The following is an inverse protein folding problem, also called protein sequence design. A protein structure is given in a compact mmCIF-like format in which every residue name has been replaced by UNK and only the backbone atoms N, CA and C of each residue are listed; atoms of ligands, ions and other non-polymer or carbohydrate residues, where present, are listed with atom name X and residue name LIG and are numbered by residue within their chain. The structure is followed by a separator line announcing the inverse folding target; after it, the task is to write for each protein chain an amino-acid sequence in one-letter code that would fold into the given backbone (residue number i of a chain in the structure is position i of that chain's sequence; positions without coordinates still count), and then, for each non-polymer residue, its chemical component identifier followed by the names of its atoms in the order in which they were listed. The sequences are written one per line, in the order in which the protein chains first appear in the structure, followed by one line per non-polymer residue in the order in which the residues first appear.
data_IF_037118669092
#
_entry.id   IF_037118669092
#
_cell.length_a   1.000
_cell.length_b   1.000
_cell.length_c   1.000
_cell.angle_alpha   90.00
_cell.angle_beta   90.00
_cell.angle_gamma   90.00
#
_symmetry.space_group_name_H-M   'P 1'
#
loop_
_entity.id
_entity.type
_entity.pdbx_description
1 polymer ?
#
# COMPACT_ATOMS: atom_id res chain seq x y z
N UNK A 1 41.88 -8.56 -33.92
CA UNK A 1 41.31 -7.38 -33.29
C UNK A 1 40.40 -8.30 -31.50
N UNK A 2 41.03 -8.20 -30.66
CA UNK A 2 40.82 -8.86 -29.74
C UNK A 2 39.44 -8.02 -28.88
N UNK A 3 38.50 -8.75 -28.65
CA UNK A 3 37.57 -8.16 -28.27
C UNK A 3 37.53 -8.36 -26.56
N UNK A 4 37.65 -7.49 -25.65
CA UNK A 4 37.74 -7.53 -24.49
C UNK A 4 36.46 -8.15 -23.88
N UNK A 5 36.34 -9.14 -23.54
CA UNK A 5 34.74 -9.69 -22.59
C UNK A 5 34.69 -9.53 -21.46
N UNK A 6 34.11 -8.16 -21.20
CA UNK A 6 34.15 -7.74 -19.42
C UNK A 6 32.68 -6.51 -19.83
N UNK A 7 32.75 -6.04 -19.87
CA UNK A 7 31.81 -4.69 -19.88
C UNK A 7 30.56 -4.59 -21.35
N UNK A 8 31.21 -5.16 -22.46
CA UNK A 8 30.08 -5.26 -23.47
C UNK A 8 28.61 -6.12 -22.87
N UNK A 9 27.79 -7.06 -21.85
CA UNK A 9 27.06 -8.15 -22.03
C UNK A 9 25.67 -6.67 -21.20
N UNK A 10 25.83 -6.09 -20.47
CA UNK A 10 25.38 -5.35 -19.45
C UNK A 10 24.38 -4.08 -20.37
N UNK A 11 25.11 -3.70 -21.25
CA UNK A 11 24.91 -2.07 -21.99
C UNK A 11 24.45 -2.66 -23.63
N UNK A 12 24.95 -3.84 -23.95
CA UNK A 12 24.33 -4.46 -24.82
C UNK A 12 23.15 -5.32 -24.56
N UNK A 13 22.63 -5.96 -23.76
CA UNK A 13 21.41 -6.79 -23.27
C UNK A 13 20.42 -5.05 -23.09
N UNK A 14 20.54 -4.13 -22.35
CA UNK A 14 19.89 -3.01 -22.02
C UNK A 14 19.10 -2.55 -23.14
N UNK A 15 20.01 -2.41 -24.51
CA UNK A 15 20.36 -1.84 -25.50
C UNK A 15 19.27 -3.00 -26.53
N UNK A 16 19.45 -3.67 -26.52
CA UNK A 16 18.48 -5.19 -27.38
C UNK A 16 17.45 -5.11 -26.43
N UNK A 17 16.96 -4.84 -25.28
CA UNK A 17 15.33 -4.21 -24.42
C UNK A 17 14.96 -3.08 -24.75
N UNK A 18 15.74 -2.54 -25.63
CA UNK A 18 15.27 -1.33 -25.74
C UNK A 18 15.30 -0.16 -24.92
N UNK A 19 16.48 -0.15 -23.87
CA UNK A 19 16.72 1.00 -22.94
C UNK A 19 17.28 1.64 -23.30
N UNK A 20 17.78 2.07 -24.02
CA UNK A 20 18.65 2.82 -24.77
C UNK A 20 17.95 4.45 -25.15
N UNK A 21 17.31 4.74 -24.00
CA UNK A 21 16.62 6.01 -24.17
C UNK A 21 17.50 7.49 -24.39
N UNK A 22 17.10 8.16 -25.28
CA UNK A 22 17.76 9.45 -25.47
C UNK A 22 17.34 10.63 -24.84
N UNK A 23 18.55 11.49 -24.36
CA UNK A 23 17.90 12.58 -23.43
C UNK A 23 17.21 11.84 -21.92
N UNK A 24 17.80 10.87 -21.45
CA UNK A 24 17.70 9.92 -20.43
C UNK A 24 17.72 11.31 -19.05
N UNK A 25 19.25 12.24 -19.49
CA UNK A 25 19.08 13.18 -18.53
C UNK A 25 18.18 14.57 -17.75
N UNK A 26 17.09 14.32 -18.21
CA UNK A 26 15.12 14.96 -17.51
C UNK A 26 15.19 13.92 -16.26
N UNK A 27 15.04 12.43 -16.81
CA UNK A 27 14.52 11.08 -16.11
C UNK A 27 15.99 11.44 -14.80
N UNK A 28 16.42 11.34 -15.19
CA UNK A 28 17.91 11.39 -14.34
C UNK A 28 18.54 12.59 -13.38
N UNK A 29 17.56 13.38 -13.98
CA UNK A 29 17.73 13.95 -13.03
C UNK A 29 16.71 14.33 -11.53
N UNK A 30 15.34 13.78 -12.12
CA UNK A 30 14.81 13.70 -11.13
C UNK A 30 14.72 12.32 -10.47
N UNK A 31 15.70 11.49 -10.62
CA UNK A 31 16.12 9.92 -9.84
C UNK A 31 17.24 11.09 -8.77
N UNK A 32 17.92 11.80 -9.02
CA UNK A 32 19.25 12.79 -8.73
C UNK A 32 18.63 13.70 -6.87
N UNK A 33 17.08 14.23 -7.11
CA UNK A 33 16.53 15.18 -6.23
C UNK A 33 16.04 13.57 -5.53
N UNK A 34 15.22 12.94 -6.13
CA UNK A 34 14.84 11.79 -4.96
C UNK A 34 15.73 11.18 -4.25
N UNK A 35 16.77 10.67 -4.34
CA UNK A 35 18.07 10.32 -3.83
C UNK A 35 18.31 11.29 -2.13
N UNK A 36 18.47 12.82 -2.47
CA UNK A 36 18.81 13.38 -1.27
C UNK A 36 17.34 13.76 -0.90
N UNK A 37 16.08 13.91 -1.47
CA UNK A 37 14.57 14.31 -0.65
C UNK A 37 14.01 12.92 -0.15
N UNK A 38 13.83 12.01 -0.97
CA UNK A 38 13.03 10.57 -0.55
C UNK A 38 13.42 10.04 0.37
N UNK A 39 14.74 9.51 0.15
CA UNK A 39 15.91 8.49 0.27
C UNK A 39 15.67 8.78 2.30
N UNK A 40 16.35 9.85 2.80
CA UNK A 40 16.25 10.29 4.29
C UNK A 40 14.70 10.05 4.91
N UNK A 41 13.58 10.31 3.70
CA UNK A 41 12.19 10.32 4.34
C UNK A 41 11.87 8.77 4.27
N UNK A 42 11.91 7.93 4.10
CA UNK A 42 11.60 6.43 3.97
C UNK A 42 11.07 5.77 5.21
N UNK A 43 12.22 6.41 6.35
CA UNK A 43 11.76 5.90 7.72
C UNK A 43 10.07 6.35 8.01
N UNK A 44 9.74 7.47 7.40
CA UNK A 44 8.89 8.11 8.38
C UNK A 44 7.04 7.50 7.67
N UNK A 45 7.39 6.48 6.18
CA UNK A 45 6.74 5.61 5.44
C UNK A 45 6.46 4.32 6.38
N UNK A 46 7.46 4.01 6.28
CA UNK A 46 7.93 2.71 7.84
C UNK A 46 7.13 3.29 8.93
N UNK A 47 6.98 4.04 9.51
CA UNK A 47 6.00 4.95 11.00
C UNK A 47 5.03 5.19 10.88
N UNK A 48 4.61 5.97 9.46
CA UNK A 48 2.80 5.48 9.26
C UNK A 48 2.22 4.26 8.91
N UNK A 49 3.26 3.30 8.54
CA UNK A 49 2.60 2.30 8.43
C UNK A 49 2.53 1.38 9.36
N UNK A 50 3.28 1.51 10.51
CA UNK A 50 3.65 1.15 11.71
C UNK A 50 2.13 1.64 11.99
N UNK A 51 1.72 2.80 12.01
CA UNK A 51 0.53 3.67 12.76
C UNK A 51 -0.54 2.95 12.49
N UNK A 52 -1.08 2.82 10.87
CA UNK A 52 -2.09 2.20 10.17
C UNK A 52 -2.29 1.10 10.41
N UNK A 53 -1.53 -0.08 10.90
CA UNK A 53 -1.65 -1.43 11.14
C UNK A 53 -1.84 -1.43 12.58
N UNK A 54 -1.34 -0.61 13.69
CA UNK A 54 -1.30 -0.80 15.08
C UNK A 54 -3.31 0.01 15.51
N UNK A 55 -3.39 0.95 14.78
CA UNK A 55 -4.64 1.41 14.38
C UNK A 55 -5.74 0.70 14.37
N UNK A 56 -5.84 -0.13 12.95
CA UNK A 56 -6.74 -0.92 12.44
C UNK A 56 -6.68 -2.57 13.68
N UNK A 57 -5.56 -2.72 13.92
CA UNK A 57 -5.21 -4.02 15.11
C UNK A 57 -6.06 -3.97 16.35
N UNK A 58 -6.37 -3.13 16.78
CA UNK A 58 -6.80 -2.82 18.28
C UNK A 58 -8.54 -2.88 18.49
N UNK A 59 -9.15 -3.50 17.23
CA UNK A 59 -10.53 -3.81 17.00
C UNK A 59 -10.99 -5.29 17.12
N UNK A 60 -10.44 -6.05 17.22
CA UNK A 60 -10.22 -7.94 17.91
C UNK A 60 -11.39 -8.37 17.05
N UNK A 61 -10.90 -8.32 15.42
CA UNK A 61 -11.99 -8.90 14.53
C UNK A 61 -11.45 -10.47 14.50
N UNK A 62 -12.52 -11.25 14.49
CA UNK A 62 -11.75 -12.68 13.68
C UNK A 62 -11.81 -12.74 12.65
N UNK A 63 -12.28 -12.07 12.13
CA UNK A 63 -12.22 -12.19 10.06
C UNK A 63 -10.94 -11.77 9.58
N UNK A 64 -10.61 -10.65 10.23
CA UNK A 64 -9.43 -10.15 9.45
C UNK A 64 -8.27 -9.83 10.95
N UNK A 65 -6.86 -10.55 10.41
CA UNK A 65 -5.54 -10.57 11.11
C UNK A 65 -4.65 -9.96 10.47
N UNK A 66 -3.74 -10.11 11.39
CA UNK A 66 -2.55 -9.21 10.99
C UNK A 66 -0.95 -9.57 11.37
N UNK A 67 0.15 -9.61 11.21
CA UNK A 67 0.94 -9.90 12.02
C UNK A 67 1.92 -8.86 11.75
N UNK A 68 1.89 -8.09 12.78
CA UNK A 68 2.50 -7.07 13.24
C UNK A 68 3.74 -7.18 13.04
N UNK A 69 4.39 -7.97 13.55
CA UNK A 69 6.18 -8.36 12.98
C UNK A 69 6.79 -8.17 11.75
N UNK A 70 6.19 -9.05 10.96
CA UNK A 70 6.45 -8.32 9.82
C UNK A 70 6.17 -6.99 9.07
N UNK A 71 5.60 -6.23 9.54
CA UNK A 71 5.62 -4.67 9.42
C UNK A 71 6.64 -4.21 9.22
N UNK A 72 8.02 -4.48 8.24
CA UNK A 72 9.23 -3.68 8.78
C UNK A 72 9.36 -2.46 7.58
N UNK A 73 8.69 -2.36 6.75
CA UNK A 73 8.67 -1.40 6.03
C UNK A 73 6.99 -0.45 5.54
N UNK A 74 7.33 -0.12 4.34
CA UNK A 74 6.28 1.04 3.94
C UNK A 74 4.82 -0.03 3.71
N UNK A 75 4.65 -1.59 4.01
CA UNK A 75 3.96 -2.14 3.01
C UNK A 75 3.06 -3.14 4.40
N UNK A 76 2.20 -3.81 4.57
CA UNK A 76 1.48 -4.27 5.34
C UNK A 76 0.24 -4.92 4.55
N UNK A 77 0.26 -5.60 5.06
CA UNK A 77 -0.94 -7.51 4.17
C UNK A 77 -1.55 -8.02 5.31
N UNK A 78 -2.64 -7.79 4.78
CA UNK A 78 -4.15 -7.98 5.83
C UNK A 78 -4.75 -9.61 5.52
N UNK A 79 -4.29 -10.46 6.33
CA UNK A 79 -4.80 -11.80 6.28
C UNK A 79 -6.44 -12.60 6.50
N UNK A 80 -7.35 -12.44 5.62
CA UNK A 80 -8.59 -12.69 5.85
C UNK A 80 -8.55 -14.19 5.85
N UNK A 81 -9.02 -14.73 7.57
CA UNK A 81 -9.37 -16.24 7.93
C UNK A 81 -10.12 -17.14 6.95
N UNK A 82 -11.77 -16.51 7.13
CA UNK A 82 -12.48 -17.08 5.87
C UNK A 82 -13.00 -15.73 4.62
N UNK A 83 -12.22 -16.40 3.51
CA UNK A 83 -12.70 -15.91 2.57
C UNK A 83 -13.98 -16.31 1.53
N UNK A 84 -15.04 -17.22 2.37
CA UNK A 84 -16.27 -17.05 1.80
C UNK A 84 -17.30 -16.05 2.79
N UNK A 85 -17.09 -16.04 4.37
CA UNK A 85 -17.51 -14.88 4.45
C UNK A 85 -17.04 -13.01 4.13
N UNK A 86 -15.58 -12.97 4.08
CA UNK A 86 -15.33 -11.96 3.99
C UNK A 86 -13.95 -11.98 2.73
N UNK A 87 -14.57 -11.37 1.64
CA UNK A 87 -13.35 -11.70 0.46
C UNK A 87 -12.93 -10.25 0.27
N UNK A 88 -11.34 -10.27 0.12
CA UNK A 88 -10.66 -9.23 0.30
C UNK A 88 -11.00 -8.45 -1.11
N UNK A 89 -11.58 -8.86 -1.84
CA UNK A 89 -12.20 -8.05 -3.00
C UNK A 89 -12.94 -7.25 -2.58
N UNK A 90 -14.55 -7.54 -1.77
CA UNK A 90 -15.14 -6.93 -1.27
C UNK A 90 -15.17 -6.10 -0.45
N UNK A 91 -13.79 -6.04 0.16
CA UNK A 91 -13.38 -5.37 1.27
C UNK A 91 -12.78 -4.15 0.49
N UNK A 92 -11.81 -4.60 -0.55
CA UNK A 92 -11.19 -3.45 -1.02
C UNK A 92 -11.94 -2.23 -1.70
N UNK A 93 -13.42 -3.03 -2.45
CA UNK A 93 -14.29 -2.61 -3.07
C UNK A 93 -15.00 -1.42 -1.90
N UNK A 94 -15.49 -1.86 -1.04
CA UNK A 94 -16.13 -1.39 -0.29
C UNK A 94 -15.53 0.20 0.50
N UNK A 95 -13.96 -0.48 0.68
CA UNK A 95 -13.29 1.13 1.19
C UNK A 95 -12.80 2.19 0.15
N UNK A 96 -12.70 1.19 -1.32
CA UNK A 96 -12.94 2.56 -2.38
C UNK A 96 -14.18 3.19 -2.43
N UNK A 97 -15.48 3.04 -2.03
CA UNK A 97 -16.56 3.84 -2.22
C UNK A 97 -16.79 4.62 -0.59
N UNK A 98 -17.20 5.80 -0.82
CA UNK A 98 -17.58 6.73 0.31
C UNK A 98 -19.89 6.45 -0.11
N UNK A 99 -19.88 6.08 0.92
CA UNK A 99 -21.40 6.14 0.95
C UNK A 99 -22.23 7.29 2.10
N UNK A 100 -23.25 7.61 1.89
CA UNK A 100 -23.69 9.17 2.78
C UNK A 100 -23.84 8.93 4.00
N UNK A 101 -24.24 7.89 4.55
CA UNK A 101 -23.97 7.65 5.54
C UNK A 101 -22.81 7.55 6.62
N UNK A 102 -21.48 7.38 5.72
CA UNK A 102 -20.27 7.00 6.29
C UNK A 102 -20.00 8.81 6.63
N UNK A 103 -20.73 9.41 5.16
CA UNK A 103 -20.33 11.00 5.52
C UNK A 103 -20.81 11.83 6.78
N UNK A 104 -22.01 11.19 7.07
CA UNK A 104 -22.98 12.09 8.29
C UNK A 104 -22.72 11.45 9.66
N UNK A 105 -21.98 10.09 9.68
CA UNK A 105 -21.20 9.88 10.99
C UNK A 105 -19.80 9.98 10.89
N UNK A 106 -18.71 10.12 10.06
CA UNK A 106 -17.52 10.68 10.24
C UNK A 106 -17.49 11.97 9.81
N UNK A 107 -18.04 12.25 9.43
CA UNK A 107 -17.93 13.92 8.87
C UNK A 107 -16.68 14.44 7.37
N UNK A 108 -16.24 13.17 7.03
CA UNK A 108 -15.21 12.79 6.16
C UNK A 108 -15.32 11.85 5.46
N UNK A 109 -15.41 12.41 3.79
CA UNK A 109 -15.06 11.60 2.39
C UNK A 109 -13.65 11.03 2.43
N UNK A 110 -13.35 9.78 2.30
CA UNK A 110 -11.65 9.63 2.33
C UNK A 110 -12.00 8.30 0.96
N UNK A 111 -11.47 8.38 0.41
CA UNK A 111 -11.22 6.77 -0.18
C UNK A 111 -10.02 5.98 -0.11
N UNK A 112 -10.03 4.62 0.33
CA UNK A 112 -8.70 4.02 0.93
C UNK A 112 -8.49 2.78 -0.31
N UNK A 113 -7.48 2.66 -1.07
CA UNK A 113 -7.36 1.85 -1.96
C UNK A 113 -5.58 0.87 -1.67
N UNK A 114 -6.58 -0.56 -1.75
CA UNK A 114 -5.88 -1.63 -1.34
C UNK A 114 -5.90 -2.66 -2.41
N UNK A 115 -4.95 -3.23 -2.43
CA UNK A 115 -4.95 -4.20 -3.67
C UNK A 115 -5.12 -5.79 -2.81
N UNK A 116 -6.15 -6.30 -3.40
CA UNK A 116 -6.09 -7.61 -2.99
C UNK A 116 -5.33 -8.54 -4.06
N UNK A 117 -4.25 -9.09 -3.37
CA UNK A 117 -2.77 -10.06 -3.84
C UNK A 117 -3.20 -11.55 -4.03
N UNK A 118 -3.64 -11.94 -3.01
CA UNK A 118 -4.66 -13.34 -3.56
C UNK A 118 -6.14 -13.40 -3.03
N UNK A 119 -6.61 -14.85 -3.09
CA UNK A 119 -7.97 -14.94 -2.53
C UNK A 119 -8.11 -14.51 -0.75
N UNK A 120 -7.02 -14.17 -0.25
CA UNK A 120 -6.85 -14.72 1.07
C UNK A 120 -6.35 -13.21 1.68
N UNK A 121 -5.69 -12.51 0.67
CA UNK A 121 -4.80 -11.40 1.18
C UNK A 121 -5.27 -10.46 0.72
N UNK A 122 -4.90 -8.64 1.55
CA UNK A 122 -4.94 -7.82 0.72
C UNK A 122 -3.92 -7.04 1.14
N UNK A 123 -3.12 -6.14 0.02
CA UNK A 123 -1.81 -5.52 0.56
C UNK A 123 -1.91 -3.68 0.64
N UNK A 124 -1.38 -3.31 1.97
CA UNK A 124 -1.75 -1.68 1.65
C UNK A 124 -0.11 -0.86 1.38
N UNK A 125 0.02 -0.33 0.97
CA UNK A 125 1.45 0.38 0.40
C UNK A 125 1.21 1.91 0.32
N UNK A 126 1.78 2.27 1.70
CA UNK A 126 2.55 3.72 1.89
C UNK A 126 3.34 4.11 1.10
N UNK A 127 3.22 5.69 0.78
CA UNK A 127 4.63 6.25 0.22
C UNK A 127 4.37 7.87 0.12
N UNK A 128 5.14 8.56 -0.06
CA UNK A 128 5.47 9.85 0.25
C UNK A 128 4.12 10.98 0.07
N UNK A 129 3.33 10.63 -0.87
CA UNK A 129 2.01 11.34 -0.69
C UNK A 129 0.72 11.18 -0.12
N UNK A 130 0.84 9.90 1.13
CA UNK A 130 0.17 9.84 1.81
C UNK A 130 0.66 10.27 3.43
N UNK A 131 0.44 11.43 4.24
CA UNK A 131 0.64 11.86 5.56
C UNK A 131 0.21 11.11 6.58
N UNK A 132 0.71 11.63 7.23
CA UNK A 132 0.03 11.39 9.11
C UNK A 132 -1.58 11.52 9.08
N UNK A 133 -2.08 12.48 8.59
CA UNK A 133 -2.96 13.05 8.59
C UNK A 133 -4.13 12.00 7.80
N UNK A 134 -4.29 11.90 6.49
CA UNK A 134 -4.49 10.70 5.80
C UNK A 134 -4.84 9.08 6.35
N UNK A 135 -3.67 8.71 6.69
CA UNK A 135 -3.31 7.48 7.81
C UNK A 135 -4.55 7.39 8.72
N UNK A 136 -4.48 8.41 9.85
CA UNK A 136 -5.58 8.89 10.76
C UNK A 136 -6.80 8.94 10.17
N UNK A 137 -7.16 9.61 9.00
CA UNK A 137 -8.47 9.05 8.78
C UNK A 137 -8.77 8.03 7.52
N UNK A 138 -7.48 7.20 7.42
CA UNK A 138 -7.75 5.96 6.69
C UNK A 138 -8.11 4.67 7.81
N UNK A 139 -7.36 5.10 8.97
CA UNK A 139 -7.99 4.28 9.93
C UNK A 139 -9.33 4.35 10.49
N UNK A 140 -9.60 5.54 10.44
CA UNK A 140 -11.33 5.77 11.03
C UNK A 140 -11.87 4.32 10.23
N UNK A 141 -11.99 5.11 8.78
CA UNK A 141 -12.24 4.37 8.11
C UNK A 141 -12.19 3.01 7.84
N UNK A 142 -11.06 2.84 7.69
CA UNK A 142 -10.74 0.76 7.91
C UNK A 142 -11.94 0.35 8.99
N UNK A 143 -11.85 1.17 9.97
CA UNK A 143 -12.45 0.60 11.34
C UNK A 143 -13.94 0.17 10.76
N UNK A 144 -14.46 1.95 10.51
CA UNK A 144 -15.85 1.69 10.12
C UNK A 144 -16.53 0.59 9.31
N UNK A 145 -15.47 0.60 7.99
CA UNK A 145 -16.03 -0.69 7.27
C UNK A 145 -16.05 -1.66 7.49
N UNK A 146 -14.92 -2.42 8.50
CA UNK A 146 -14.46 -3.42 9.29
C UNK A 146 -15.84 -3.64 9.49
N UNK A 147 -16.32 -2.83 10.70
CA UNK A 147 -17.63 -3.00 11.51
C UNK A 147 -18.44 -3.21 11.21
N UNK A 148 -18.85 -2.44 9.55
CA UNK A 148 -20.11 -2.94 8.69
C UNK A 148 -19.85 -4.09 8.21
N UNK A 149 -18.68 -4.59 7.60
CA UNK A 149 -18.77 -6.00 7.09
C UNK A 149 -19.08 -6.99 7.90
N UNK A 150 -18.70 -6.98 9.52
CA UNK A 150 -18.66 -7.80 10.40
C UNK A 150 -20.00 -7.82 10.93
N UNK A 151 -21.04 -6.82 11.15
CA UNK A 151 -22.44 -7.17 11.04
C UNK A 151 -23.35 -7.91 10.41
N UNK A 152 -22.87 -7.68 8.80
CA UNK A 152 -23.00 -8.16 8.09
C UNK A 152 -23.14 -9.39 7.45
N UNK A 153 -21.87 -10.09 8.17
CA UNK A 153 -21.64 -11.37 7.97
C UNK A 153 -22.33 -12.09 9.03
N UNK A 154 -22.25 -11.35 10.36
CA UNK A 154 -23.65 -12.34 11.38
C UNK A 154 -24.53 -12.24 11.51
N UNK A 155 -25.35 -11.20 10.62
CA UNK A 155 -26.68 -11.73 9.82
C UNK A 155 -27.49 -12.66 8.91
#
# INVERSE_FOLDING_TARGET
MHFGRGECRVSWVRKCLGGGMRQAGIIAAAGLVSFKTIVPRLHEDHENTQRLVRGVSLQHNPYISMDLDTVQTNMAYYDFADASRLSPLTFCERLNKVTEREYEDLEQAITVKMLPITSTQARAVLYNDVNADDVDAAIVKMRYVIDELCRSVDA
#
